data_IF_824180868340
#
_entry.id   IF_824180868340
#
_cell.length_a   1.000
_cell.length_b   1.000
_cell.length_c   1.000
_cell.angle_alpha   90.00
_cell.angle_beta   90.00
_cell.angle_gamma   90.00
#
_symmetry.space_group_name_H-M   'P 1'
#
loop_
_entity.id
_entity.type
_entity.pdbx_description
1 polymer ?
#
# COMPACT_ATOMS: atom_id res chain seq x y z
N UNK A 1 20.55 -1.31 -13.49
CA UNK A 1 19.04 -1.15 -13.21
C UNK A 1 18.98 -0.81 -12.01
N UNK A 2 18.85 -0.11 -11.11
CA UNK A 2 18.85 0.59 -9.62
C UNK A 2 17.61 -0.98 -9.35
N UNK A 3 18.20 -1.59 -8.29
CA UNK A 3 17.19 -2.48 -7.38
C UNK A 3 16.41 -1.75 -6.51
N UNK A 4 14.95 -1.75 -6.97
CA UNK A 4 13.58 -0.80 -5.75
C UNK A 4 13.78 -1.98 -4.69
N UNK A 5 13.91 -1.81 -3.50
CA UNK A 5 13.46 -2.81 -2.63
C UNK A 5 11.95 -2.32 -2.24
N UNK A 6 11.27 -3.09 -1.53
CA UNK A 6 10.03 -2.76 -0.69
C UNK A 6 10.19 -3.56 0.76
N UNK A 7 9.48 -2.61 1.40
CA UNK A 7 9.81 -3.44 2.99
C UNK A 7 8.41 -2.95 3.71
N UNK A 8 7.80 -4.21 4.55
CA UNK A 8 6.72 -3.87 5.43
C UNK A 8 6.78 -2.57 5.99
N UNK A 9 5.77 -2.19 5.80
CA UNK A 9 5.36 -0.61 6.33
C UNK A 9 5.74 0.43 5.52
N UNK A 10 5.99 0.06 4.58
CA UNK A 10 6.30 1.27 3.24
C UNK A 10 5.28 1.47 2.20
N UNK A 11 4.83 3.05 2.52
CA UNK A 11 3.48 3.62 2.35
C UNK A 11 4.06 4.64 0.97
N UNK A 12 2.85 4.38 0.07
CA UNK A 12 3.17 4.83 -1.20
C UNK A 12 1.65 5.84 -2.06
N UNK A 13 2.27 6.67 -2.55
CA UNK A 13 1.22 7.48 -3.28
C UNK A 13 0.71 7.05 -4.79
N UNK A 14 -0.76 6.92 -5.05
CA UNK A 14 -0.99 6.52 -6.47
C UNK A 14 -1.66 7.43 -6.77
N UNK A 15 -1.39 8.19 -8.01
CA UNK A 15 -2.73 9.25 -8.57
C UNK A 15 -3.79 8.27 -8.84
N UNK A 16 -4.84 9.02 -8.72
CA UNK A 16 -6.36 8.41 -8.36
C UNK A 16 -6.73 9.23 -10.00
N UNK A 17 -6.80 10.30 -10.36
CA UNK A 17 -7.05 11.09 -11.23
C UNK A 17 -6.26 12.40 -11.62
N UNK A 18 -6.11 13.10 -12.57
CA UNK A 18 -5.11 14.06 -13.13
C UNK A 18 -5.47 15.13 -11.40
N UNK A 19 -6.17 15.13 -10.53
CA UNK A 19 -5.77 16.02 -9.26
C UNK A 19 -5.92 15.98 -8.06
N UNK A 20 -6.24 14.15 -7.88
CA UNK A 20 -6.06 13.35 -6.50
C UNK A 20 -5.13 12.21 -7.04
N UNK A 21 -5.03 11.98 -5.47
CA UNK A 21 -4.01 10.71 -5.44
C UNK A 21 -4.67 10.00 -3.66
N UNK A 22 -4.39 8.89 -3.82
CA UNK A 22 -4.63 8.35 -2.71
C UNK A 22 -3.26 7.58 -1.83
N UNK A 23 -3.36 6.81 -1.08
CA UNK A 23 -2.13 6.40 -0.36
C UNK A 23 -2.60 4.87 0.40
N UNK A 24 -1.34 4.18 0.12
CA UNK A 24 -1.68 2.47 0.66
C UNK A 24 -0.25 2.36 1.21
N UNK A 25 -0.29 1.32 2.36
CA UNK A 25 0.84 0.87 2.65
C UNK A 25 1.24 -0.95 2.65
N UNK A 26 2.27 -1.18 2.06
CA UNK A 26 2.59 -2.69 2.51
C UNK A 26 2.62 -3.13 4.00
N UNK A 27 1.73 -4.22 4.03
CA UNK A 27 1.53 -4.83 5.35
C UNK A 27 2.36 -6.15 6.13
N UNK A 28 2.08 -6.54 4.62
CA UNK A 28 2.68 -8.23 4.74
C UNK A 28 3.32 -8.91 3.21
N UNK A 29 3.89 -10.05 3.60
CA UNK A 29 4.13 -10.85 2.23
C UNK A 29 3.27 -11.62 2.67
N UNK A 30 2.26 -12.18 1.34
CA UNK A 30 1.36 -13.91 1.60
C UNK A 30 2.86 -14.86 0.86
N UNK A 31 3.25 -15.50 1.58
CA UNK A 31 4.19 -16.43 0.59
C UNK A 31 3.25 -17.81 -0.47
N UNK A 32 1.96 -17.89 0.71
CA UNK A 32 1.30 -19.08 0.67
C UNK A 32 0.29 -18.81 -0.83
N UNK A 33 0.01 -17.92 -1.34
CA UNK A 33 -0.91 -18.09 -2.65
C UNK A 33 0.27 -17.43 -3.72
N UNK A 34 -0.09 -16.12 -3.65
CA UNK A 34 0.59 -15.49 -5.25
C UNK A 34 2.26 -15.15 -4.86
N UNK A 35 3.11 -15.58 -3.98
CA UNK A 35 4.14 -15.13 -3.19
C UNK A 35 4.09 -13.66 -3.32
N UNK A 36 3.02 -12.23 -3.19
CA UNK A 36 2.68 -11.91 -3.58
C UNK A 36 2.28 -10.85 -1.69
N UNK A 37 2.95 -9.15 -2.60
CA UNK A 37 2.50 -8.35 -1.36
C UNK A 37 0.77 -7.42 -1.15
N UNK A 38 1.09 -8.09 0.11
CA UNK A 38 -0.57 -7.07 0.92
C UNK A 38 -0.43 -5.95 0.98
N UNK A 39 -1.28 -4.68 0.73
CA UNK A 39 -1.59 -3.65 1.12
C UNK A 39 -2.93 -3.28 1.70
N UNK A 40 -2.93 -2.21 2.10
CA UNK A 40 -3.87 -1.76 2.70
C UNK A 40 -4.37 -0.29 1.90
N UNK A 41 -5.00 0.12 1.31
CA UNK A 41 -5.30 1.34 1.04
C UNK A 41 -6.18 2.06 1.48
N UNK A 42 -6.27 3.43 1.96
CA UNK A 42 -6.59 4.14 3.25
C UNK A 42 -8.07 4.80 1.81
N UNK A 43 -8.93 5.38 2.88
CA UNK A 43 -10.22 6.02 1.64
C UNK A 43 -10.18 7.52 1.41
N UNK A 44 -9.30 8.10 2.79
CA UNK A 44 -8.59 9.49 2.37
C UNK A 44 -8.86 10.25 1.25
N UNK A 45 -9.12 10.72 0.11
CA UNK A 45 -8.37 11.21 -1.17
C UNK A 45 -7.77 12.76 -0.73
N UNK A 46 -6.45 12.86 -1.46
CA UNK A 46 -5.77 13.88 -1.21
C UNK A 46 -5.41 14.55 -2.44
N UNK A 47 -5.61 16.23 -2.44
CA UNK A 47 -5.04 16.99 -3.77
C UNK A 47 -3.57 16.29 -4.27
N UNK A 48 -3.31 16.50 -5.29
CA UNK A 48 -2.05 15.79 -5.95
C UNK A 48 -0.92 16.55 -5.26
N UNK A 49 -0.94 18.14 -4.86
CA UNK A 49 -0.23 18.46 -4.80
C UNK A 49 0.54 18.78 -2.70
N UNK A 50 -0.65 17.85 -1.81
CA UNK A 50 -0.63 18.00 -0.85
C UNK A 50 0.03 16.96 -0.01
N UNK A 51 1.12 17.38 0.37
CA UNK A 51 2.06 16.22 1.20
C UNK A 51 1.55 16.33 2.72
N UNK A 52 0.20 15.24 3.39
CA UNK A 52 0.25 15.13 4.44
C UNK A 52 0.82 13.57 5.11
N UNK A 53 0.72 14.49 6.91
CA UNK A 53 1.76 13.64 7.26
C UNK A 53 2.12 12.29 6.88
N UNK A 54 2.65 11.00 7.31
CA UNK A 54 2.70 9.89 7.22
C UNK A 54 2.17 9.09 8.32
N UNK A 55 1.95 9.87 9.63
CA UNK A 55 0.92 9.67 10.70
C UNK A 55 0.04 9.06 10.35
N UNK A 56 -0.82 10.99 9.98
CA UNK A 56 -1.92 11.19 9.54
C UNK A 56 -2.48 9.76 8.72
N UNK A 57 -2.19 9.61 7.85
CA UNK A 57 -2.19 8.61 6.37
C UNK A 57 -2.37 7.44 7.14
N UNK A 58 -1.48 7.19 8.02
CA UNK A 58 -1.59 5.62 8.67
C UNK A 58 -2.79 5.32 9.70
N UNK A 59 -3.03 6.59 10.39
CA UNK A 59 -4.23 6.59 10.92
C UNK A 59 -5.88 6.52 10.44
N UNK A 60 -5.21 6.47 8.96
CA UNK A 60 -7.07 6.88 8.25
C UNK A 60 -7.39 5.47 8.22
N UNK A 61 -9.03 5.63 8.39
CA UNK A 61 -9.82 4.55 7.49
C UNK A 61 -9.83 3.93 6.33
N UNK A 62 -9.49 2.73 6.42
CA UNK A 62 -8.97 1.51 5.18
C UNK A 62 -10.45 1.45 4.62
N UNK A 63 -9.81 1.66 3.20
CA UNK A 63 -11.36 1.25 2.20
C UNK A 63 -11.18 -0.35 1.85
N UNK A 64 -10.12 -0.84 1.84
CA UNK A 64 -9.58 -2.05 1.22
C UNK A 64 -8.39 -2.78 1.76
N UNK A 65 -8.41 -4.12 1.62
CA UNK A 65 -7.23 -4.86 1.25
C UNK A 65 -7.14 -5.22 0.10
N UNK A 66 -5.46 -5.58 -0.32
CA UNK A 66 -5.63 -6.55 -1.91
C UNK A 66 -3.95 -7.18 -1.98
N UNK A 67 -4.24 -7.93 -2.97
CA UNK A 67 -2.73 -8.65 -3.36
C UNK A 67 -2.63 -7.58 -4.13
N UNK A 68 -1.00 -7.25 -4.71
CA UNK A 68 -0.70 -6.38 -5.63
C UNK A 68 1.33 -6.70 -5.65
N UNK A 69 2.02 -6.22 -6.71
CA UNK A 69 2.89 -5.94 -6.93
C UNK A 69 3.73 -4.91 -6.91
N UNK A 70 3.58 -4.14 -5.68
CA UNK A 70 4.81 -3.10 -5.44
C UNK A 70 5.83 -2.47 -6.33
N UNK A 71 6.34 -3.92 -6.26
CA UNK A 71 7.78 -3.56 -7.42
C UNK A 71 7.14 -2.97 -9.08
N UNK A 72 6.01 -3.12 -8.98
CA UNK A 72 5.64 -3.12 -10.40
C UNK A 72 5.45 -2.12 -10.55
N UNK A 73 4.53 -1.50 -9.64
CA UNK A 73 4.01 -0.13 -9.57
C UNK A 73 5.30 1.01 -9.94
N UNK A 74 5.87 0.75 -8.52
CA UNK A 74 7.17 2.09 -8.73
C UNK A 74 7.74 1.05 -10.31
N UNK A 75 8.09 0.82 -10.52
CA UNK A 75 8.68 0.63 -11.95
C UNK A 75 8.57 1.05 -13.09
N UNK A 76 6.99 0.83 -12.90
CA UNK A 76 5.94 1.43 -13.98
C UNK A 76 6.04 3.06 -13.82
N UNK A 77 6.68 3.72 -13.21
CA UNK A 77 6.47 5.39 -12.29
C UNK A 77 5.23 5.55 -12.28
N UNK A 78 4.27 4.75 -11.38
CA UNK A 78 2.72 4.75 -10.73
C UNK A 78 2.36 5.00 -9.70
N UNK A 79 3.57 4.45 -8.81
CA UNK A 79 3.55 4.54 -7.36
C UNK A 79 4.65 5.37 -6.97
N UNK A 80 4.65 6.19 -5.97
CA UNK A 80 5.63 6.75 -5.23
C UNK A 80 5.72 6.23 -3.95
N UNK A 81 6.98 5.92 -3.68
CA UNK A 81 7.37 5.54 -1.99
C UNK A 81 7.12 7.13 -1.19
N UNK A 82 6.61 7.80 -0.39
CA UNK A 82 6.75 8.81 0.38
C UNK A 82 7.32 8.76 1.69
N UNK A 83 7.18 7.31 2.55
CA UNK A 83 8.19 7.16 3.66
C UNK A 83 8.21 5.53 3.88
N UNK A 84 7.98 5.19 5.53
CA UNK A 84 8.00 4.02 6.11
C UNK A 84 7.59 4.12 7.50
N UNK A 85 6.63 3.55 7.42
CA UNK A 85 5.93 3.52 8.96
C UNK A 85 5.26 2.03 9.67
N UNK A 86 5.83 2.18 11.17
CA UNK A 86 5.85 0.48 11.72
C UNK A 86 4.80 -0.25 11.79
N UNK A 87 3.16 0.84 12.29
CA UNK A 87 2.30 0.68 12.30
C UNK A 87 1.43 0.39 11.69
N UNK A 88 1.14 -0.82 11.38
CA UNK A 88 0.52 -1.71 10.11
C UNK A 88 -0.53 -2.27 10.41
N UNK A 89 -0.80 -1.94 11.87
CA UNK A 89 -2.76 -2.02 12.20
C UNK A 89 -2.60 -3.94 12.62
N UNK A 90 -3.57 -4.53 12.93
CA UNK A 90 -4.29 -5.22 12.87
C UNK A 90 -4.37 -6.35 12.02
N UNK A 91 -3.80 -7.18 11.40
CA UNK A 91 -3.42 -8.47 10.02
C UNK A 91 -4.13 -9.72 10.36
N UNK A 92 -4.76 -10.00 11.69
CA UNK A 92 -5.11 -11.49 12.04
C UNK A 92 -6.46 -11.55 11.07
N UNK A 93 -7.20 -10.10 10.99
CA UNK A 93 -8.45 -10.76 10.21
C UNK A 93 -8.40 -10.13 8.72
N UNK A 94 -7.21 -10.24 8.23
CA UNK A 94 -6.99 -10.11 6.65
C UNK A 94 -6.96 -11.64 6.16
N UNK A 95 -7.88 -12.05 5.84
CA UNK A 95 -8.28 -13.86 5.06
C UNK A 95 -8.21 -13.74 3.57
N UNK A 96 -7.64 -13.86 3.09
CA UNK A 96 -6.83 -14.23 1.86
C UNK A 96 -7.17 -15.49 1.70
N UNK A 97 -8.16 -16.24 1.44
CA UNK A 97 -8.93 -17.69 1.46
C UNK A 97 -9.10 -18.35 -0.15
N UNK A 98 -8.17 -19.60 -0.21
CA UNK A 98 -8.84 -20.63 -1.46
C UNK A 98 -10.17 -21.47 -0.88
N UNK A 99 -10.60 -22.10 -1.72
CA UNK A 99 -11.87 -22.95 -1.53
C UNK A 99 -11.26 -24.18 -0.65
N UNK A 100 -10.42 -24.59 -0.40
CA UNK A 100 -10.04 -25.15 0.41
C UNK A 100 -9.33 -25.03 1.89
N UNK A 101 -8.95 -23.74 2.03
CA UNK A 101 -8.49 -23.30 3.50
C UNK A 101 -9.89 -23.29 4.45
#
# INVERSE_FOLDING_TARGET
>A
MVRTYTKIGDVFSAKTNENTKKYFQLIAYDLTQLNSDVIRVFKEQYPINSNPDLSKIVSGEIEFYIHCTTKAGIKMNLWNKIGNNKNIGETNHILFRSTND
#
